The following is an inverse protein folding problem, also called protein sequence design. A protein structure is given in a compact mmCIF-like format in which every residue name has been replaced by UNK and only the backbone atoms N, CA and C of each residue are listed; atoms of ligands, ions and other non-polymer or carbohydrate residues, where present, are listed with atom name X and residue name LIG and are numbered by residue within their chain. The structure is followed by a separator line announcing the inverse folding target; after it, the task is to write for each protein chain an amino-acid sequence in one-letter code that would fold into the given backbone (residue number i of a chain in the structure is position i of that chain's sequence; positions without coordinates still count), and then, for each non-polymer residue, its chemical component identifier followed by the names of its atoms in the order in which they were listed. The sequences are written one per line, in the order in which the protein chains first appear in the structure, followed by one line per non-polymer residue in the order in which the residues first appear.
data_IF_151997577684
#
_entry.id   IF_151997577684
#
_cell.length_a   1.000
_cell.length_b   1.000
_cell.length_c   1.000
_cell.angle_alpha   90.00
_cell.angle_beta   90.00
_cell.angle_gamma   90.00
#
_symmetry.space_group_name_H-M   'P 1'
#
loop_
_entity.id
_entity.type
_entity.pdbx_description
1 polymer ?
#
# COMPACT_ATOMS: atom_id res chain seq x y z
N UNK A 1 -16.75 -36.95 -2.21
CA UNK A 1 -16.81 -35.30 -1.87
C UNK A 1 -16.17 -34.21 -2.22
N UNK A 2 -16.63 -33.93 -3.50
CA UNK A 2 -16.32 -32.63 -4.29
C UNK A 2 -15.96 -32.11 -3.01
N UNK A 3 -14.23 -31.43 -2.81
CA UNK A 3 -14.34 -30.15 -2.34
C UNK A 3 -14.22 -29.15 -2.89
N UNK A 4 -15.77 -28.27 -2.42
CA UNK A 4 -16.26 -27.44 -3.21
C UNK A 4 -14.87 -25.69 -2.83
N UNK A 5 -14.35 -25.80 -4.26
CA UNK A 5 -13.17 -25.07 -4.14
C UNK A 5 -13.70 -23.84 -4.12
N UNK A 6 -13.26 -23.52 -2.35
CA UNK A 6 -13.80 -21.95 -1.57
C UNK A 6 -12.76 -20.99 -2.71
N UNK A 7 -13.11 -20.74 -3.67
CA UNK A 7 -12.40 -19.15 -4.67
C UNK A 7 -11.76 -18.22 -3.30
N UNK A 8 -10.50 -18.12 -3.41
CA UNK A 8 -9.94 -17.29 -2.82
C UNK A 8 -9.73 -15.57 -3.31
N UNK A 9 -10.72 -14.78 -2.70
CA UNK A 9 -10.94 -13.74 -3.07
C UNK A 9 -9.96 -12.88 -2.76
N UNK A 10 -9.35 -11.81 -2.84
CA UNK A 10 -8.49 -10.55 -2.63
C UNK A 10 -9.57 -9.36 -2.40
N UNK A 11 -9.81 -9.22 -1.08
CA UNK A 11 -10.67 -8.14 -0.57
C UNK A 11 -9.66 -6.83 -0.18
N UNK A 12 -10.36 -5.86 -0.55
CA UNK A 12 -8.97 -4.57 -0.09
C UNK A 12 -9.94 -3.70 1.56
N UNK A 13 -9.29 -3.90 2.33
CA UNK A 13 -9.67 -3.40 3.68
C UNK A 13 -8.99 -1.55 4.00
N UNK A 14 -9.60 -0.82 4.24
CA UNK A 14 -8.71 0.17 4.97
C UNK A 14 -8.67 0.41 6.18
N UNK A 15 -7.92 0.36 6.88
CA UNK A 15 -7.60 0.33 8.47
C UNK A 15 -7.63 1.21 8.92
N UNK A 16 -7.37 2.33 8.56
CA UNK A 16 -8.14 3.29 9.27
C UNK A 16 -6.88 3.89 9.63
N UNK A 17 -5.73 3.92 9.72
CA UNK A 17 -4.44 4.07 10.09
C UNK A 17 -4.11 5.66 9.40
N UNK A 18 -4.00 6.52 9.85
CA UNK A 18 -3.33 7.53 9.30
C UNK A 18 -1.82 8.16 10.01
N UNK A 19 -0.95 7.51 9.52
CA UNK A 19 0.80 7.46 9.98
C UNK A 19 0.50 8.74 9.48
N UNK A 20 1.71 9.54 10.13
CA UNK A 20 2.51 10.90 10.19
C UNK A 20 3.95 10.65 9.95
N UNK A 21 4.07 11.07 8.99
CA UNK A 21 5.14 10.85 8.32
C UNK A 21 5.91 12.39 8.64
N UNK A 22 7.55 12.69 9.32
CA UNK A 22 7.83 13.49 8.98
C UNK A 22 8.97 13.33 8.08
N UNK A 23 9.01 14.51 7.20
CA UNK A 23 10.15 14.65 5.90
C UNK A 23 10.93 15.74 6.87
N UNK A 24 12.61 15.64 6.47
CA UNK A 24 13.37 16.67 6.75
C UNK A 24 14.14 16.60 5.73
N UNK A 25 14.27 18.11 5.27
CA UNK A 25 15.55 18.47 4.35
C UNK A 25 15.61 19.61 4.34
N UNK A 26 16.94 19.39 3.69
CA UNK A 26 17.85 20.72 3.93
C UNK A 26 17.54 21.41 2.62
N UNK A 27 17.23 22.70 2.49
CA UNK A 27 17.58 23.64 1.16
C UNK A 27 18.15 25.10 2.19
N UNK A 28 19.25 25.31 1.08
CA UNK A 28 20.35 26.59 1.62
C UNK A 28 20.59 27.13 2.92
N UNK A 29 21.26 25.81 3.31
CA UNK A 29 21.86 25.30 4.60
C UNK A 29 20.95 25.32 6.21
N UNK A 30 19.57 25.50 5.77
CA UNK A 30 18.37 26.00 6.83
C UNK A 30 17.76 24.00 6.64
N UNK A 31 17.43 24.15 7.58
CA UNK A 31 16.87 22.53 8.06
C UNK A 31 15.08 22.94 7.83
N UNK A 32 14.35 22.53 7.11
CA UNK A 32 12.94 22.22 6.87
C UNK A 32 12.22 21.03 7.45
N UNK A 33 11.46 20.73 7.95
CA UNK A 33 10.28 19.64 8.44
C UNK A 33 8.90 19.85 7.88
N UNK A 34 8.61 18.80 7.17
CA UNK A 34 7.05 18.62 6.67
C UNK A 34 6.57 17.23 7.35
N UNK A 35 5.89 17.32 7.96
CA UNK A 35 4.65 16.04 8.28
C UNK A 35 3.71 16.15 6.78
N UNK A 36 3.97 14.72 6.52
CA UNK A 36 2.77 14.00 5.15
C UNK A 36 2.03 12.90 5.98
N UNK A 37 0.32 12.86 5.71
CA UNK A 37 0.06 11.87 6.11
C UNK A 37 -0.13 10.73 4.96
N UNK A 38 -0.02 9.94 5.05
CA UNK A 38 -0.11 8.71 4.90
C UNK A 38 -1.15 7.66 5.10
N UNK A 39 -2.16 7.61 4.15
CA UNK A 39 -3.24 6.70 4.32
C UNK A 39 -2.76 4.81 4.48
N UNK A 40 -2.92 4.07 5.34
CA UNK A 40 -2.66 2.80 5.13
C UNK A 40 -3.85 1.85 4.32
N UNK A 41 -3.76 0.63 3.64
CA UNK A 41 -4.81 0.21 3.08
C UNK A 41 -4.30 -1.52 3.01
N UNK A 42 -5.05 -2.35 3.70
CA UNK A 42 -4.83 -3.93 4.02
C UNK A 42 -5.15 -4.78 3.11
N UNK A 43 -4.59 -4.96 2.38
CA UNK A 43 -5.04 -6.68 1.47
C UNK A 43 -5.38 -7.65 2.24
N UNK A 44 -6.09 -8.56 2.11
CA UNK A 44 -6.90 -9.67 3.18
C UNK A 44 -7.68 -10.64 2.02
N UNK A 45 -7.23 -11.69 2.18
CA UNK A 45 -7.79 -12.83 1.34
C UNK A 45 -8.95 -13.45 2.21
N UNK A 46 -9.89 -13.74 1.55
CA UNK A 46 -11.65 -13.89 2.18
C UNK A 46 -11.49 -15.53 1.74
N UNK A 47 -11.56 -16.53 2.41
CA UNK A 47 -12.50 -16.27 3.58
C UNK A 47 -11.77 -16.78 5.05
N UNK A 48 -10.68 -16.87 4.71
CA UNK A 48 -9.46 -17.30 5.91
C UNK A 48 -8.87 -15.98 6.52
N UNK A 49 -9.74 -14.82 5.80
CA UNK A 49 -8.78 -13.90 6.83
C UNK A 49 -7.28 -13.25 6.88
N UNK A 50 -6.64 -13.64 5.71
CA UNK A 50 -5.24 -14.53 4.85
C UNK A 50 -4.83 -12.83 4.95
N UNK A 51 -3.62 -12.36 5.42
CA UNK A 51 -3.69 -11.49 5.22
C UNK A 51 -2.31 -11.26 4.13
N UNK A 52 -2.39 -10.83 2.56
CA UNK A 52 -1.23 -10.96 1.55
C UNK A 52 -0.73 -9.68 1.70
N UNK A 53 -0.99 -8.19 2.11
CA UNK A 53 -0.33 -7.48 2.25
C UNK A 53 -0.91 -6.20 2.52
N UNK A 54 -0.11 -5.13 2.40
CA UNK A 54 -0.67 -3.30 3.03
C UNK A 54 0.14 -2.59 1.28
N UNK A 55 -0.62 -2.05 1.41
CA UNK A 55 -0.41 -0.46 0.30
C UNK A 55 -0.44 0.48 1.04
N UNK A 56 0.76 1.62 0.95
CA UNK A 56 0.83 3.00 1.33
C UNK A 56 0.90 3.91 0.26
N UNK A 57 -0.54 4.60 -0.26
CA UNK A 57 0.09 5.76 -1.11
C UNK A 57 1.16 6.15 -0.18
N UNK A 58 1.73 7.33 -1.49
CA UNK A 58 2.71 8.24 -0.55
C UNK A 58 1.67 9.81 -0.32
N UNK A 59 0.46 9.86 -0.52
CA UNK A 59 -0.27 10.66 -0.40
C UNK A 59 -1.94 10.45 -0.36
N UNK A 60 -2.77 11.02 0.71
CA UNK A 60 -3.85 10.97 1.25
C UNK A 60 -4.63 11.57 -0.14
N UNK A 61 -4.86 11.27 -1.21
CA UNK A 61 -5.75 11.91 -2.34
C UNK A 61 -5.72 11.15 -3.04
N UNK A 62 -7.56 11.29 -3.16
CA UNK A 62 -7.87 9.74 -4.45
C UNK A 62 -7.29 9.69 -5.44
N UNK A 63 -6.70 9.60 -6.20
CA UNK A 63 -6.07 9.79 -7.20
C UNK A 63 -4.34 9.04 -6.95
N UNK A 64 -4.18 9.22 -5.70
CA UNK A 64 -2.80 8.83 -4.86
C UNK A 64 -3.41 7.50 -4.69
N UNK A 65 -3.97 7.06 -3.97
CA UNK A 65 -4.34 5.99 -3.65
C UNK A 65 -5.28 5.23 -4.81
N UNK A 66 -5.92 5.47 -5.59
CA UNK A 66 -6.71 4.83 -6.75
C UNK A 66 -5.07 4.05 -7.64
N UNK A 67 -4.40 5.01 -8.06
CA UNK A 67 -2.85 4.88 -8.79
C UNK A 67 -2.06 3.68 -8.02
N UNK A 68 -1.94 3.91 -6.74
CA UNK A 68 -1.21 2.80 -5.51
C UNK A 68 -2.14 1.24 -5.60
N UNK A 69 -3.25 1.35 -5.70
CA UNK A 69 -4.39 0.18 -5.51
C UNK A 69 -4.00 -0.45 -7.30
N UNK A 70 -4.03 0.59 -7.85
CA UNK A 70 -4.01 -0.12 -9.56
C UNK A 70 -2.23 -0.82 -9.87
N UNK A 71 -1.50 0.17 -9.50
CA UNK A 71 0.34 -0.26 -9.84
C UNK A 71 0.03 -1.65 -8.71
N UNK A 72 0.15 -1.69 -7.12
CA UNK A 72 -0.15 -3.00 -6.51
C UNK A 72 -1.02 -4.31 -7.47
N UNK A 73 -2.34 -3.79 -8.05
CA UNK A 73 -2.87 -5.36 -9.17
C UNK A 73 -2.27 -5.31 -10.62
N UNK A 74 -1.13 -4.46 -10.92
CA UNK A 74 -0.60 -4.50 -12.42
C UNK A 74 1.03 -5.07 -11.74
N UNK A 75 1.78 -4.69 -11.16
CA UNK A 75 2.66 -5.00 -10.03
C UNK A 75 2.28 -6.49 -9.71
N UNK A 76 1.42 -7.08 -8.87
CA UNK A 76 1.27 -8.54 -8.87
C UNK A 76 0.69 -9.50 -9.89
N UNK A 77 0.42 -8.66 -11.18
CA UNK A 77 0.61 -9.28 -12.29
C UNK A 77 1.66 -9.58 -13.11
N UNK A 78 2.62 -8.92 -12.56
CA UNK A 78 4.56 -9.08 -13.10
C UNK A 78 5.02 -9.64 -11.63
N UNK A 79 4.95 -10.01 -10.68
CA UNK A 79 5.69 -10.39 -9.67
C UNK A 79 6.51 -12.01 -10.29
N UNK A 80 6.66 -11.75 -11.31
CA UNK A 80 8.24 -12.62 -11.25
C UNK A 80 9.22 -11.61 -11.73
N UNK A 81 9.26 -10.39 -11.34
CA UNK A 81 9.94 -9.14 -11.34
C UNK A 81 9.82 -8.07 -10.48
N UNK A 82 10.87 -8.14 -9.76
CA UNK A 82 11.59 -6.64 -9.01
C UNK A 82 10.50 -6.10 -7.68
N UNK A 83 10.91 -5.93 -6.94
CA UNK A 83 10.70 -4.99 -5.61
C UNK A 83 11.58 -4.79 -5.55
N UNK A 84 12.34 -3.65 -6.22
CA UNK A 84 13.34 -3.13 -5.92
C UNK A 84 13.36 -1.82 -5.94
N UNK A 85 12.25 -1.09 -4.75
CA UNK A 85 12.27 0.46 -4.55
C UNK A 85 13.24 0.85 -3.30
N UNK A 86 14.51 1.06 -3.57
CA UNK A 86 15.46 1.82 -3.01
C UNK A 86 14.45 2.86 -2.02
N UNK A 87 14.37 2.77 -0.52
CA UNK A 87 14.43 3.15 0.72
C UNK A 87 15.61 3.74 0.27
N UNK A 88 15.34 5.32 0.44
CA UNK A 88 16.71 6.34 1.33
C UNK A 88 16.51 6.39 2.53
#
# INVERSE_FOLDING_TARGET
MEEDKVLQIPALYFDGRKNKTLIISEKDGKMYSQSIHEDHISLIMEPELNFSGYIAPAFDISKCIEQAITDFFLESKNIYGIFGGRWM
#
